data_IF_032917560738
#
_entry.id   IF_032917560738
#
_cell.length_a   1.000
_cell.length_b   1.000
_cell.length_c   1.000
_cell.angle_alpha   90.00
_cell.angle_beta   90.00
_cell.angle_gamma   90.00
#
_symmetry.space_group_name_H-M   'P 1'
#
loop_
_entity.id
_entity.type
_entity.pdbx_description
1 polymer ?
#
# COMPACT_ATOMS: atom_id res chain seq x y z
N UNK A 1 -54.11 20.89 1.09
CA UNK A 1 -52.34 20.92 0.72
C UNK A 1 -52.02 19.45 1.48
N UNK A 2 -51.92 18.67 0.40
CA UNK A 2 -51.74 17.48 0.15
C UNK A 2 -49.88 17.50 0.61
N UNK A 3 -48.81 16.65 1.35
CA UNK A 3 -47.49 17.02 1.86
C UNK A 3 -47.04 16.20 0.33
N UNK A 4 -45.99 16.50 -0.35
CA UNK A 4 -45.22 15.83 -1.30
C UNK A 4 -44.38 14.78 -1.04
N UNK A 5 -44.76 13.49 -1.91
CA UNK A 5 -44.19 12.25 -1.52
C UNK A 5 -42.63 12.22 -1.75
N UNK A 6 -41.70 12.27 -1.18
CA UNK A 6 -39.90 12.04 -1.39
C UNK A 6 -39.77 10.85 -2.03
N UNK A 7 -39.52 10.67 -3.13
CA UNK A 7 -38.36 9.38 -3.59
C UNK A 7 -37.41 9.06 -3.25
N UNK A 8 -37.80 7.48 -2.63
CA UNK A 8 -36.09 7.06 -2.18
C UNK A 8 -35.18 7.34 -2.78
N UNK A 9 -33.80 7.91 -2.46
CA UNK A 9 -32.64 7.84 -2.81
C UNK A 9 -32.36 6.53 -3.35
N UNK A 10 -32.22 6.57 -4.63
CA UNK A 10 -31.33 5.21 -5.19
C UNK A 10 -30.22 5.12 -4.13
N UNK A 11 -29.45 3.65 -4.15
CA UNK A 11 -28.86 3.17 -3.47
C UNK A 11 -27.71 3.15 -3.70
N UNK A 12 -26.28 3.83 -3.81
CA UNK A 12 -25.09 4.27 -4.32
C UNK A 12 -24.71 2.96 -5.00
N UNK A 13 -24.25 2.97 -6.32
CA UNK A 13 -23.99 1.71 -6.92
C UNK A 13 -22.19 1.45 -6.25
N UNK A 14 -22.52 0.36 -5.06
CA UNK A 14 -20.99 -0.86 -4.15
C UNK A 14 -20.90 -0.86 -5.04
N UNK A 15 -19.42 -0.58 -5.36
CA UNK A 15 -18.51 -1.04 -6.05
C UNK A 15 -18.37 -2.67 -5.12
N UNK A 16 -19.18 -3.68 -6.55
CA UNK A 16 -19.12 -4.92 -5.65
C UNK A 16 -17.41 -5.75 -5.49
N UNK A 17 -17.13 -5.95 -4.20
CA UNK A 17 -15.85 -5.58 -3.57
C UNK A 17 -16.52 -7.59 -3.71
N UNK A 18 -15.62 -7.83 -4.02
CA UNK A 18 -15.34 -9.51 -3.95
C UNK A 18 -13.95 -9.77 -2.87
N UNK A 19 -14.22 -10.86 -1.58
CA UNK A 19 -13.06 -11.96 -1.63
C UNK A 19 -12.23 -12.14 -2.58
N UNK A 20 -11.12 -11.56 -2.12
CA UNK A 20 -9.81 -12.12 -3.09
C UNK A 20 -9.12 -13.30 -1.96
N UNK A 21 -8.31 -14.52 -2.70
CA UNK A 21 -7.34 -15.25 -2.38
C UNK A 21 -6.07 -15.14 -2.75
N UNK A 22 -4.85 -14.66 -2.93
CA UNK A 22 -4.07 -14.70 -3.84
C UNK A 22 -3.25 -16.04 -4.05
N UNK A 23 -3.24 -16.02 -5.04
CA UNK A 23 -2.58 -17.72 -5.83
C UNK A 23 -1.32 -17.15 -6.93
N UNK A 24 0.10 -17.72 -6.45
CA UNK A 24 1.08 -17.03 -8.01
C UNK A 24 1.08 -18.76 -8.18
N UNK A 25 0.87 -18.61 -10.16
CA UNK A 25 1.17 -20.27 -10.73
C UNK A 25 2.49 -20.96 -10.13
N UNK A 26 2.17 -22.07 -10.40
CA UNK A 26 3.59 -22.58 -10.22
C UNK A 26 4.90 -22.26 -11.14
N UNK A 27 4.49 -22.32 -12.56
CA UNK A 27 5.21 -22.07 -13.31
C UNK A 27 6.19 -20.95 -12.86
N UNK A 28 5.45 -19.49 -12.12
CA UNK A 28 6.15 -18.42 -11.93
C UNK A 28 7.00 -18.77 -10.97
N UNK A 29 6.61 -19.34 -9.84
CA UNK A 29 8.15 -19.87 -8.93
C UNK A 29 8.51 -20.77 -9.29
N UNK A 30 9.00 -21.69 -9.97
CA UNK A 30 9.52 -22.30 -10.57
C UNK A 30 10.60 -21.32 -11.39
N UNK A 31 10.27 -20.74 -12.33
CA UNK A 31 10.78 -19.59 -12.96
C UNK A 31 11.55 -18.82 -12.01
N UNK A 32 11.32 -17.83 -10.88
CA UNK A 32 11.98 -17.14 -9.84
C UNK A 32 12.66 -18.27 -9.47
N UNK A 33 12.39 -19.64 -8.41
CA UNK A 33 13.87 -20.44 -8.79
C UNK A 33 14.91 -20.94 -9.60
N UNK A 34 14.53 -21.29 -10.88
CA UNK A 34 15.78 -20.84 -12.48
C UNK A 34 16.78 -19.88 -12.14
N UNK A 35 15.87 -18.36 -12.23
CA UNK A 35 16.44 -17.44 -12.25
C UNK A 35 17.54 -17.36 -11.38
N UNK A 36 16.81 -17.41 -10.22
CA UNK A 36 17.67 -17.50 -8.76
C UNK A 36 18.83 -18.32 -8.53
N UNK A 37 18.83 -19.54 -9.22
CA UNK A 37 19.84 -20.56 -9.28
C UNK A 37 20.75 -19.79 -10.40
N UNK A 38 20.44 -19.60 -11.21
CA UNK A 38 21.48 -18.86 -12.67
C UNK A 38 22.03 -16.98 -11.79
N UNK A 39 21.86 -16.62 -10.97
CA UNK A 39 22.41 -15.14 -10.24
C UNK A 39 23.82 -15.57 -9.96
N UNK A 40 24.38 -14.71 -10.98
CA UNK A 40 25.98 -14.46 -10.35
C UNK A 40 25.97 -13.23 -9.87
N UNK A 41 26.33 -13.49 -8.61
CA UNK A 41 26.74 -12.10 -7.38
C UNK A 41 28.27 -11.60 -7.82
N UNK A 42 27.92 -10.16 -7.73
CA UNK A 42 29.28 -9.47 -8.38
C UNK A 42 30.64 -9.98 -7.83
N UNK A 43 31.60 -9.26 -8.02
CA UNK A 43 33.07 -9.64 -7.50
C UNK A 43 33.11 -8.95 -6.81
N UNK A 44 33.77 -8.63 -5.27
CA UNK A 44 33.92 -7.29 -4.33
C UNK A 44 35.40 -7.08 -4.73
N UNK A 45 35.51 -5.42 -4.72
CA UNK A 45 36.87 -4.95 -4.94
C UNK A 45 37.87 -5.30 -3.36
N UNK A 46 39.11 -5.47 -4.10
CA UNK A 46 40.01 -5.47 -2.67
C UNK A 46 40.00 -4.91 -1.75
N UNK A 47 40.09 -4.78 -0.49
CA UNK A 47 39.88 -4.34 0.55
C UNK A 47 37.77 -3.94 1.14
N UNK A 48 37.36 -4.61 0.45
CA UNK A 48 35.58 -4.26 0.45
C UNK A 48 35.68 -4.07 1.75
N UNK A 49 36.11 -5.03 2.85
CA UNK A 49 35.50 -5.22 3.75
C UNK A 49 35.35 -3.95 5.16
N UNK A 50 36.56 -2.83 4.79
CA UNK A 50 36.63 -1.90 5.32
C UNK A 50 36.18 -0.60 4.86
N UNK A 51 35.47 -0.83 3.78
CA UNK A 51 34.69 0.23 3.33
C UNK A 51 32.77 -0.10 2.34
N UNK A 52 32.36 -1.42 3.49
CA UNK A 52 31.54 -2.19 2.82
C UNK A 52 30.35 -1.35 2.77
N UNK A 53 29.93 0.07 3.76
CA UNK A 53 28.73 0.93 3.73
C UNK A 53 29.19 1.94 2.24
N UNK A 54 30.13 2.18 1.95
CA UNK A 54 30.14 2.66 0.49
C UNK A 54 29.57 2.02 -0.91
N UNK A 55 29.83 0.73 -0.72
CA UNK A 55 29.64 -0.24 -2.06
C UNK A 55 28.41 -0.92 -1.84
N UNK A 56 27.52 -0.90 -0.51
CA UNK A 56 26.25 -1.59 -0.09
C UNK A 56 26.21 -2.86 0.31
N UNK A 57 25.67 -4.01 -0.28
CA UNK A 57 25.49 -5.44 0.78
C UNK A 57 26.85 -6.08 0.55
N UNK A 58 27.38 -6.66 1.04
CA UNK A 58 28.36 -7.40 0.88
C UNK A 58 28.21 -9.11 0.11
N UNK A 59 29.16 -9.76 -0.52
CA UNK A 59 28.62 -10.88 -1.51
C UNK A 59 28.51 -12.21 -0.12
N UNK A 60 29.46 -11.85 0.91
CA UNK A 60 29.01 -12.43 2.04
C UNK A 60 27.72 -12.54 2.94
N UNK A 61 27.21 -11.18 3.25
CA UNK A 61 26.19 -11.26 3.26
C UNK A 61 25.22 -11.69 2.77
N UNK A 62 25.02 -11.60 1.13
CA UNK A 62 23.97 -11.78 0.57
C UNK A 62 24.05 -12.94 -0.25
N UNK A 63 24.71 -13.95 0.10
CA UNK A 63 25.04 -15.49 -0.58
C UNK A 63 24.43 -16.49 0.43
N UNK A 64 24.13 -16.20 1.61
CA UNK A 64 23.45 -17.28 2.29
C UNK A 64 22.12 -16.80 2.48
N UNK A 65 21.76 -15.59 1.92
CA UNK A 65 20.20 -14.86 1.68
C UNK A 65 19.53 -16.05 0.77
N UNK A 66 20.55 -15.70 -0.78
CA UNK A 66 20.40 -16.15 -2.08
C UNK A 66 19.95 -17.95 -1.51
N UNK A 67 21.01 -18.44 -0.65
CA UNK A 67 20.84 -20.07 -0.85
C UNK A 67 19.96 -20.32 0.09
N UNK A 68 19.33 -19.54 1.46
CA UNK A 68 17.97 -20.12 1.87
C UNK A 68 17.02 -19.44 1.45
N UNK A 69 16.47 -18.86 0.09
CA UNK A 69 15.75 -18.77 -1.16
C UNK A 69 15.66 -19.75 -1.49
N UNK A 70 17.02 -20.41 -2.64
CA UNK A 70 16.70 -21.39 -3.20
C UNK A 70 16.18 -22.80 -2.43
N UNK A 71 16.97 -23.22 -0.70
CA UNK A 71 17.05 -23.90 -0.41
C UNK A 71 15.83 -24.58 0.76
N UNK A 72 15.45 -23.36 1.40
CA UNK A 72 14.20 -23.76 2.42
C UNK A 72 13.80 -22.47 2.50
N UNK A 73 13.38 -21.45 1.51
CA UNK A 73 11.65 -20.68 1.78
C UNK A 73 11.20 -21.07 1.01
N UNK A 74 9.88 -21.52 1.37
CA UNK A 74 8.60 -21.63 0.80
C UNK A 74 7.89 -20.67 0.96
N UNK A 75 7.18 -20.39 -0.05
CA UNK A 75 6.23 -19.62 -1.09
C UNK A 75 4.97 -20.12 -0.66
N UNK A 76 4.42 -21.17 -0.71
CA UNK A 76 3.23 -21.53 -0.41
C UNK A 76 2.99 -21.18 1.13
N UNK A 77 3.69 -21.54 2.08
CA UNK A 77 3.04 -21.10 3.72
C UNK A 77 3.40 -19.97 3.52
N UNK A 78 4.15 -18.84 2.91
CA UNK A 78 4.34 -17.34 2.92
C UNK A 78 2.56 -16.70 2.66
N UNK A 79 2.16 -17.46 1.36
CA UNK A 79 1.05 -17.29 0.87
C UNK A 79 -0.10 -17.80 1.75
N UNK A 80 -0.46 -18.56 2.20
CA UNK A 80 -1.29 -19.24 2.90
C UNK A 80 -1.19 -18.40 4.22
N UNK A 81 -0.04 -17.64 5.18
CA UNK A 81 -0.25 -16.63 6.14
C UNK A 81 -1.04 -15.80 5.84
N UNK A 82 -0.47 -14.93 4.52
CA UNK A 82 -1.28 -13.92 4.00
C UNK A 82 -2.43 -13.96 3.48
N UNK A 83 -2.86 -14.98 3.09
CA UNK A 83 -4.40 -14.94 2.49
C UNK A 83 -5.50 -15.45 3.90
N UNK A 84 -4.37 -16.27 4.81
CA UNK A 84 -5.44 -16.18 6.39
C UNK A 84 -5.15 -14.84 7.49
N UNK A 85 -4.30 -14.30 7.41
CA UNK A 85 -4.24 -13.29 8.04
C UNK A 85 -4.49 -11.88 7.22
N UNK A 86 -4.76 -11.44 5.87
CA UNK A 86 -4.83 -10.13 5.32
C UNK A 86 -6.44 -10.33 4.68
N UNK A 87 -7.43 -9.97 5.25
CA UNK A 87 -8.57 -10.02 4.38
C UNK A 87 -8.74 -8.89 3.17
N UNK A 88 -8.35 -10.04 2.09
CA UNK A 88 -7.88 -9.25 0.45
C UNK A 88 -9.25 -9.26 0.02
N UNK A 89 -9.47 -8.44 -1.31
CA UNK A 89 -10.65 -7.63 -1.94
C UNK A 89 -10.37 -7.30 -3.29
N UNK A 90 -11.15 -8.05 -4.40
CA UNK A 90 -10.93 -7.20 -5.55
C UNK A 90 -11.97 -6.45 -5.93
N UNK A 91 -12.13 -5.66 -6.67
CA UNK A 91 -13.29 -4.50 -7.18
C UNK A 91 -12.98 -3.84 -7.92
N UNK A 92 -14.04 -3.66 -9.25
CA UNK A 92 -13.30 -2.68 -10.66
C UNK A 92 -13.90 -1.52 -10.10
N UNK A 93 -13.23 -0.48 -10.53
CA UNK A 93 -12.90 1.20 -9.71
C UNK A 93 -12.63 1.27 -10.83
N UNK A 94 -13.03 2.58 -11.31
CA UNK A 94 -12.79 3.53 -12.74
C UNK A 94 -12.67 2.37 -13.87
N UNK A 95 -13.32 1.35 -13.96
CA UNK A 95 -13.26 0.05 -15.13
C UNK A 95 -12.05 -0.39 -15.01
N UNK A 96 -10.76 -0.14 -14.13
CA UNK A 96 -9.55 -0.95 -13.47
C UNK A 96 -9.66 -2.20 -12.40
N UNK A 97 -9.44 -3.13 -12.60
CA UNK A 97 -9.38 -4.60 -11.01
C UNK A 97 -8.52 -3.93 -10.69
N UNK A 98 -8.93 -3.44 -9.20
CA UNK A 98 -7.69 -3.19 -8.67
C UNK A 98 -8.16 -4.24 -7.12
N UNK A 99 -6.77 -4.78 -6.49
CA UNK A 99 -7.49 -5.51 -5.74
C UNK A 99 -6.48 -4.70 -4.15
N UNK A 100 -6.96 -4.55 -3.29
CA UNK A 100 -7.07 -4.38 -1.77
C UNK A 100 -6.96 -5.48 0.00
N UNK A 101 -6.30 -5.02 0.80
CA UNK A 101 -6.86 -5.12 2.03
C UNK A 101 -7.62 -4.11 2.50
N UNK A 102 -8.62 -4.92 3.08
CA UNK A 102 -9.69 -4.29 3.82
C UNK A 102 -9.85 -4.78 5.48
N UNK A 103 -9.35 -4.21 6.52
CA UNK A 103 -9.97 -4.91 7.61
C UNK A 103 -10.61 -3.06 8.62
N UNK A 104 -11.89 -3.82 8.63
CA UNK A 104 -12.39 -3.07 9.54
C UNK A 104 -12.20 -3.03 11.31
N UNK A 105 -11.93 -2.05 12.24
CA UNK A 105 -11.36 -2.02 13.37
C UNK A 105 -13.50 -2.39 14.31
N UNK A 106 -13.01 -2.91 15.00
CA UNK A 106 -14.34 -3.16 15.93
C UNK A 106 -14.27 -1.81 17.34
N UNK A 107 -13.49 -1.40 17.13
CA UNK A 107 -13.64 -0.07 18.00
C UNK A 107 -14.38 1.13 17.63
N UNK A 108 -15.03 1.84 18.40
CA UNK A 108 -16.37 2.83 18.19
C UNK A 108 -15.60 3.71 17.57
N UNK A 109 -16.03 4.75 16.56
CA UNK A 109 -14.84 5.70 16.15
C UNK A 109 -14.00 5.82 15.52
N UNK A 110 -13.58 4.28 15.34
CA UNK A 110 -12.27 4.03 14.18
C UNK A 110 -12.18 5.33 13.38
N UNK A 111 -11.09 5.43 12.73
CA UNK A 111 -10.51 6.50 11.49
C UNK A 111 -10.45 5.31 10.66
N UNK A 112 -11.06 5.89 9.23
CA UNK A 112 -10.58 5.55 7.81
C UNK A 112 -9.18 5.26 7.86
N UNK A 113 -8.64 4.72 7.58
CA UNK A 113 -6.96 4.80 7.18
C UNK A 113 -6.51 4.33 5.78
N UNK A 114 -6.12 5.20 4.45
CA UNK A 114 -5.55 4.98 3.37
C UNK A 114 -4.20 4.47 3.46
N UNK A 115 -3.80 3.97 3.83
CA UNK A 115 -2.20 2.76 3.50
C UNK A 115 -1.91 2.20 2.19
N UNK A 116 -0.99 3.28 1.84
CA UNK A 116 -0.16 2.88 0.51
C UNK A 116 1.26 3.07 0.34
N UNK A 117 1.50 1.65 0.19
CA UNK A 117 2.89 1.30 0.14
C UNK A 117 4.09 1.81 -1.38
N UNK A 118 5.20 1.70 -1.05
CA UNK A 118 6.22 2.26 -2.01
C UNK A 118 6.79 1.07 -3.07
N UNK A 119 7.53 1.44 -3.54
CA UNK A 119 8.28 0.90 -4.40
C UNK A 119 9.80 0.67 -3.72
N UNK A 120 10.58 -0.37 -3.80
CA UNK A 120 10.30 -1.95 -4.26
C UNK A 120 8.94 -2.50 -3.72
N UNK A 121 8.10 -2.25 -2.61
CA UNK A 121 7.34 -2.58 -1.77
C UNK A 121 5.56 -3.13 -2.34
N UNK A 122 5.04 -3.80 -1.49
CA UNK A 122 3.28 -4.03 -2.14
C UNK A 122 2.82 -3.77 -0.69
N UNK A 123 1.43 -3.95 -0.93
CA UNK A 123 0.19 -4.46 -0.18
C UNK A 123 0.49 -5.16 1.27
N UNK A 124 2.07 -6.34 1.52
CA UNK A 124 2.33 -7.10 2.23
C UNK A 124 2.84 -6.05 3.19
N UNK A 125 3.44 -4.49 3.42
CA UNK A 125 4.12 -4.15 4.21
C UNK A 125 3.16 -3.71 5.34
N UNK A 126 1.59 -3.87 5.38
CA UNK A 126 0.59 -3.30 6.23
C UNK A 126 0.66 -4.72 6.93
N UNK A 127 0.84 -6.00 6.79
CA UNK A 127 0.99 -7.23 7.27
C UNK A 127 1.52 -7.24 8.84
N UNK A 128 2.50 -6.33 9.15
CA UNK A 128 3.11 -6.48 10.58
C UNK A 128 2.15 -5.43 11.29
N UNK A 129 1.71 -4.66 11.22
CA UNK A 129 1.24 -3.34 11.23
C UNK A 129 -0.52 -3.62 12.11
N UNK A 130 -0.98 -4.12 11.03
CA UNK A 130 -2.52 -3.89 10.43
C UNK A 130 -3.46 -4.68 12.08
N UNK A 131 -3.39 -5.37 12.43
CA UNK A 131 -3.62 -5.46 14.05
C UNK A 131 -3.79 -4.80 14.90
N UNK A 132 -2.25 -4.39 15.35
CA UNK A 132 -2.25 -3.41 16.47
C UNK A 132 -2.91 -2.04 15.76
N UNK A 133 -3.04 -1.65 14.35
CA UNK A 133 -3.90 -0.83 14.16
C UNK A 133 -5.19 -0.89 14.14
N UNK A 134 -5.82 -1.78 13.99
CA UNK A 134 -7.06 -1.62 13.77
C UNK A 134 -7.30 -2.53 15.46
N UNK A 135 -6.98 -2.88 16.05
CA UNK A 135 -7.14 -3.20 17.71
C UNK A 135 -5.82 -2.69 18.57
N UNK A 136 -5.90 -1.53 19.06
CA UNK A 136 -4.48 -0.94 19.84
C UNK A 136 -4.82 -1.45 20.99
N UNK A 137 -6.00 -2.19 21.77
CA UNK A 137 -6.40 -2.38 22.47
C UNK A 137 -5.77 -4.16 22.92
N UNK A 138 -5.60 -4.50 22.04
CA UNK A 138 -4.79 -6.21 22.41
C UNK A 138 -3.38 -5.96 22.40
N UNK A 139 -3.30 -4.62 21.87
CA UNK A 139 -2.17 -4.61 21.35
C UNK A 139 -1.29 -3.08 22.00
N UNK A 140 -1.25 -2.99 22.91
CA UNK A 140 -0.92 -1.77 23.71
C UNK A 140 0.08 -1.32 23.81
N UNK A 141 1.06 -0.12 23.16
CA UNK A 141 2.20 -0.26 23.65
C UNK A 141 2.41 0.44 25.18
N UNK A 142 3.56 0.62 25.63
CA UNK A 142 3.81 0.53 27.50
C UNK A 142 3.22 2.10 27.42
N UNK A 143 2.39 2.44 28.17
CA UNK A 143 1.77 3.37 29.00
C UNK A 143 0.83 4.52 28.08
N UNK A 144 0.03 3.69 26.94
CA UNK A 144 -0.70 4.38 26.18
C UNK A 144 -2.20 4.25 26.83
N UNK A 145 -3.15 4.78 27.58
CA UNK A 145 -4.38 4.77 27.74
C UNK A 145 -5.40 4.76 26.97
N UNK A 146 -5.35 5.67 25.34
CA UNK A 146 -6.13 5.16 24.39
C UNK A 146 -5.15 5.38 23.42
N UNK A 147 -5.35 4.77 22.49
CA UNK A 147 -4.94 5.00 21.06
C UNK A 147 -6.28 4.99 20.15
N UNK A 148 -5.81 5.37 18.91
CA UNK A 148 -6.62 6.09 17.97
C UNK A 148 -6.78 4.08 17.48
N UNK A 149 -8.22 3.88 16.91
CA UNK A 149 -8.24 2.98 16.44
C UNK A 149 -8.63 3.02 14.43
N UNK A 150 -7.87 1.95 13.65
CA UNK A 150 -8.64 2.61 12.41
C UNK A 150 -9.36 1.48 11.27
N UNK A 151 -9.79 1.81 10.69
CA UNK A 151 -10.45 1.24 9.22
C UNK A 151 -9.20 1.02 8.66
N UNK A 152 -8.60 0.22 8.00
CA UNK A 152 -7.59 0.11 7.02
C UNK A 152 -7.78 -0.17 5.71
N UNK A 153 -6.98 0.21 5.27
CA UNK A 153 -7.57 0.09 3.40
C UNK A 153 -6.25 0.06 2.89
N UNK A 154 -5.77 -1.12 2.27
CA UNK A 154 -3.93 -1.04 1.82
C UNK A 154 -4.26 -1.57 0.50
N UNK A 155 -4.03 -0.42 -0.70
CA UNK A 155 -4.29 -1.20 -2.10
C UNK A 155 -3.44 -1.35 -2.67
N UNK A 156 -3.27 -2.30 -3.31
CA UNK A 156 -1.96 -2.71 -4.60
C UNK A 156 -1.64 -1.30 -5.55
N UNK A 157 -0.77 -0.60 -5.55
CA UNK A 157 -0.94 0.05 -6.86
C UNK A 157 -0.92 -0.11 -7.97
N UNK A 158 -1.94 0.35 -9.05
CA UNK A 158 -2.03 -0.08 -9.95
C UNK A 158 -0.79 -0.41 -10.85
N UNK A 159 -0.89 -1.82 -11.71
CA UNK A 159 0.60 -2.45 -12.10
C UNK A 159 1.56 -3.47 -10.89
N UNK A 160 0.96 -3.18 -10.14
CA UNK A 160 1.22 -3.90 -9.07
C UNK A 160 0.94 -5.05 -7.48
N UNK A 161 1.38 -6.03 -7.51
CA UNK A 161 0.94 -7.07 -6.73
C UNK A 161 0.01 -7.79 -7.98
N UNK A 162 -1.48 -7.69 -7.57
CA UNK A 162 -2.76 -8.11 -8.20
C UNK A 162 -3.87 -6.98 -8.22
N UNK A 163 -3.37 -5.90 -8.99
CA UNK A 163 -4.02 -4.94 -9.51
C UNK A 163 -3.70 -4.83 -10.71
N UNK A 164 -4.61 -4.70 -11.68
CA UNK A 164 -4.31 -4.05 -13.13
C UNK A 164 -3.76 -2.86 -13.40
N UNK A 165 -2.97 -3.07 -13.99
CA UNK A 165 -2.09 -1.30 -15.03
C UNK A 165 -3.66 -0.73 -15.40
N UNK A 166 -3.24 0.71 -15.12
CA UNK A 166 -3.92 1.42 -15.65
C UNK A 166 -3.80 1.68 -17.27
N UNK A 167 -4.39 1.46 -18.34
CA UNK A 167 -4.10 1.85 -19.76
C UNK A 167 -3.25 2.83 -20.29
N UNK A 168 -3.14 3.94 -19.61
CA UNK A 168 -3.37 5.24 -19.82
C UNK A 168 -1.32 5.25 -20.07
N UNK A 169 -0.63 5.45 -21.03
CA UNK A 169 0.56 5.81 -20.80
C UNK A 169 1.01 7.43 -20.50
N UNK A 170 1.85 8.06 -19.05
CA UNK A 170 2.04 8.47 -19.01
C UNK A 170 0.93 9.12 -17.56
N UNK A 171 0.08 8.31 -16.83
CA UNK A 171 -0.81 9.50 -16.18
C UNK A 171 -0.98 8.10 -15.48
N UNK A 172 0.02 7.42 -14.67
CA UNK A 172 -0.84 6.39 -14.01
C UNK A 172 -0.72 6.60 -12.26
N UNK A 173 0.14 7.62 -12.19
CA UNK A 173 -0.31 7.94 -10.93
C UNK A 173 -0.76 9.11 -10.35
N UNK A 174 -1.54 9.76 -10.89
CA UNK A 174 -2.66 10.83 -10.98
C UNK A 174 -3.94 10.01 -10.83
N UNK A 175 -3.70 8.90 -12.04
CA UNK A 175 -5.00 7.59 -12.35
C UNK A 175 -5.38 7.06 -11.21
N UNK A 176 -4.44 6.56 -10.73
CA UNK A 176 -4.04 5.48 -9.23
C UNK A 176 -4.62 6.24 -8.54
N UNK A 177 -4.34 7.52 -7.67
CA UNK A 177 -4.52 8.44 -6.93
C UNK A 177 -6.21 8.63 -7.08
N UNK A 178 -7.23 8.80 -8.36
CA UNK A 178 -8.34 9.15 -8.35
C UNK A 178 -9.46 8.25 -8.17
N UNK A 179 -8.27 6.97 -8.69
CA UNK A 179 -9.21 5.48 -8.13
C UNK A 179 -9.29 5.20 -6.89
N UNK A 180 -7.96 5.50 -6.08
CA UNK A 180 -7.47 5.24 -4.30
C UNK A 180 -8.75 6.34 -3.79
N UNK A 181 -9.00 7.37 -4.22
CA UNK A 181 -10.48 8.15 -3.50
C UNK A 181 -11.15 7.56 -3.99
N UNK A 182 -12.02 7.16 -5.06
CA UNK A 182 -12.83 6.37 -5.21
C UNK A 182 -13.75 5.15 -4.82
N UNK A 183 -12.15 4.33 -4.48
CA UNK A 183 -12.17 3.08 -3.67
C UNK A 183 -12.60 3.41 -2.40
N UNK A 184 -12.26 4.30 -1.58
CA UNK A 184 -12.61 5.03 -0.32
C UNK A 184 -14.11 5.37 -0.23
N UNK A 185 -14.52 6.05 -1.22
CA UNK A 185 -15.58 6.49 -1.18
C UNK A 185 -16.44 5.10 -1.35
N UNK A 186 -16.08 4.45 -2.26
CA UNK A 186 -16.79 3.17 -2.26
C UNK A 186 -17.40 2.25 -1.04
N UNK A 187 -16.31 2.18 -0.11
CA UNK A 187 -16.35 1.48 0.84
C UNK A 187 -17.15 2.54 2.12
N UNK A 188 -17.46 3.47 1.66
CA UNK A 188 -18.29 4.30 2.68
C UNK A 188 -17.08 5.53 3.60
N UNK A 189 -16.11 5.53 2.93
CA UNK A 189 -15.42 6.58 3.85
C UNK A 189 -15.28 7.50 2.75
N UNK A 190 -15.99 8.96 3.53
CA UNK A 190 -15.84 10.28 2.56
C UNK A 190 -14.50 11.13 2.79
N UNK A 191 -13.79 10.74 3.94
CA UNK A 191 -12.93 11.62 4.68
C UNK A 191 -12.12 10.81 5.48
N UNK A 192 -10.79 10.55 5.28
CA UNK A 192 -10.09 9.89 5.55
C UNK A 192 -8.38 10.32 6.19
N UNK A 193 -7.90 9.82 6.81
CA UNK A 193 -6.05 10.19 6.84
C UNK A 193 -5.22 8.89 6.04
N UNK A 194 -4.17 9.18 5.70
CA UNK A 194 -3.34 8.86 4.58
C UNK A 194 -1.96 8.58 4.84
N UNK A 195 -1.23 6.98 4.84
CA UNK A 195 0.13 7.36 4.82
C UNK A 195 0.41 6.35 3.44
N UNK A 196 2.00 7.17 3.05
CA UNK A 196 2.56 6.75 2.20
C UNK A 196 3.91 6.65 2.10
N UNK A 197 4.67 6.01 1.62
CA UNK A 197 6.16 6.05 1.38
C UNK A 197 6.86 5.97 0.06
N UNK A 198 7.70 6.97 -0.63
CA UNK A 198 8.05 7.05 -1.49
C UNK A 198 7.09 7.22 -2.62
N UNK A 199 6.90 6.15 -3.29
CA UNK A 199 5.39 6.09 -3.97
C UNK A 199 4.22 6.17 -4.00
N UNK A 200 3.57 6.05 -2.54
CA UNK A 200 2.75 6.03 -2.12
C UNK A 200 2.24 7.48 -1.18
N UNK A 201 3.65 7.84 -1.15
CA UNK A 201 3.57 9.78 -0.38
C UNK A 201 3.03 10.12 -2.01
N UNK A 202 3.78 10.48 -3.21
CA UNK A 202 2.96 11.04 -4.32
C UNK A 202 2.01 10.90 -4.57
N UNK A 203 1.66 9.41 -4.44
CA UNK A 203 -0.43 9.36 -4.97
C UNK A 203 -0.93 9.89 -3.72
N UNK A 204 -0.67 9.84 -2.49
CA UNK A 204 -1.05 10.40 -1.28
C UNK A 204 -1.38 11.83 -1.49
N UNK A 205 -0.07 12.70 -1.72
CA UNK A 205 -0.34 14.14 -2.24
C UNK A 205 -1.28 14.03 -3.34
N UNK A 206 -1.15 13.72 -4.26
CA UNK A 206 -1.65 13.83 -5.47
C UNK A 206 -3.82 13.85 -5.00
N UNK A 207 -3.85 12.49 -4.23
CA UNK A 207 -4.72 13.07 -3.47
C UNK A 207 -5.45 13.95 -3.19
N UNK A 208 -4.79 14.39 -2.04
CA UNK A 208 -4.84 15.41 -0.77
C UNK A 208 -4.94 17.06 -2.12
N UNK A 209 -3.59 16.94 -3.10
CA UNK A 209 -4.23 18.16 -4.10
C UNK A 209 -5.63 18.06 -4.74
N UNK A 210 -6.38 17.61 -5.50
CA UNK A 210 -7.05 16.23 -6.32
C UNK A 210 -8.69 16.48 -5.28
N UNK A 211 -8.63 16.45 -4.13
CA UNK A 211 -9.99 16.01 -3.41
C UNK A 211 -9.40 16.37 -2.34
N UNK A 212 -9.22 17.01 -1.98
CA UNK A 212 -8.83 17.97 -0.29
C UNK A 212 -9.51 17.75 0.65
N UNK A 213 -11.47 17.96 -0.27
CA UNK A 213 -12.09 17.54 0.92
C UNK A 213 -12.59 15.83 1.58
N UNK A 214 -11.70 15.15 0.89
CA UNK A 214 -11.41 13.55 1.50
C UNK A 214 -10.45 13.18 2.09
N UNK A 215 -9.56 14.36 2.23
CA UNK A 215 -8.19 14.68 3.32
C UNK A 215 -8.31 14.73 4.42
N UNK A 216 -8.37 14.30 5.56
CA UNK A 216 -8.08 14.92 6.48
C UNK A 216 -6.46 15.32 7.15
N UNK A 217 -5.59 13.87 6.96
CA UNK A 217 -4.38 14.54 6.93
C UNK A 217 -3.32 13.25 6.44
N UNK A 218 -2.18 13.43 6.05
CA UNK A 218 -1.33 12.95 5.30
C UNK A 218 0.19 12.33 6.35
N UNK A 219 0.32 11.18 6.71
CA UNK A 219 1.63 10.87 7.42
C UNK A 219 2.69 9.90 6.36
N UNK A 220 3.75 10.14 6.62
CA UNK A 220 5.11 10.20 5.63
C UNK A 220 6.18 9.11 6.26
N UNK A 221 7.21 9.13 5.95
CA UNK A 221 8.04 9.11 6.06
C UNK A 221 9.57 9.62 4.89
N UNK A 222 9.96 9.90 5.15
CA UNK A 222 11.13 10.68 4.28
C UNK A 222 10.33 11.19 3.11
N UNK A 223 9.53 12.69 3.65
CA UNK A 223 8.93 13.39 2.11
C UNK A 223 9.56 13.58 0.98
N UNK A 224 9.52 13.32 -0.13
CA UNK A 224 10.28 13.60 -0.85
C UNK A 224 9.53 15.26 -1.81
N UNK A 225 9.81 16.54 -1.00
CA UNK A 225 8.95 17.65 -1.77
C UNK A 225 10.26 18.36 -1.97
N UNK A 226 9.94 18.95 -3.31
CA UNK A 226 10.42 19.82 -3.91
C UNK A 226 11.06 21.12 -3.43
N UNK A 227 11.62 21.93 -3.47
CA UNK A 227 11.92 23.25 -2.72
C UNK A 227 10.99 24.40 -3.83
N UNK A 228 10.38 24.87 -2.85
CA UNK A 228 9.47 26.08 -3.69
C UNK A 228 10.66 26.72 -4.82
N UNK A 229 10.35 27.02 -6.02
CA UNK A 229 11.08 27.72 -7.14
C UNK A 229 11.04 29.05 -6.67
N UNK A 230 12.05 30.06 -6.06
CA UNK A 230 11.90 31.41 -6.35
C UNK A 230 11.15 32.03 -6.82
N UNK A 231 11.34 31.94 -8.01
CA UNK A 231 10.81 32.68 -9.44
C UNK A 231 9.19 32.84 -9.30
N UNK A 232 8.31 30.94 -8.68
CA UNK A 232 7.45 31.43 -8.60
C UNK A 232 5.89 31.54 -7.45
N UNK A 233 7.35 30.94 -6.90
CA UNK A 233 6.65 31.44 -5.17
C UNK A 233 8.05 32.07 -4.10
N UNK A 234 8.60 33.41 -4.74
CA UNK A 234 9.56 33.99 -3.95
C UNK A 234 8.63 34.21 -1.87
N UNK A 235 8.01 34.20 -1.70
CA UNK A 235 7.56 34.45 -0.27
C UNK A 235 6.98 33.42 0.61
N UNK A 236 7.63 31.93 -0.30
CA UNK A 236 7.81 30.82 0.56
C UNK A 236 9.22 30.62 0.73
N UNK A 237 10.50 31.46 0.73
CA UNK A 237 11.37 31.72 1.03
C UNK A 237 11.65 32.69 2.65
N UNK A 238 11.01 33.17 3.18
CA UNK A 238 10.89 33.89 4.12
C UNK A 238 10.18 33.17 5.47
#
# INVERSE_FOLDING_TARGET
MAPSSGSPRSPSKSHNAQSYRMHVSQRYLELTKQKLGLTRLPREPQGYHARSSEFGVSKSELEPLVDHWLEQYDWRLQERHYNDTLPQFRAVVNGTRMHFVHRRSMVPNAIPLLFVHGFPESFMTIAPMIESLCDPIMTPPRGAESLPAFHVVSPSISGFGFSDAVPEEGNAMPTTAAMFDSLMKSLGYQRYIMHGSGWGFKICRLIALGCPESCIAIHTVNPEVPAPRFALHPFSWL
#
